data_IF_310620593178
#
_entry.id   IF_310620593178
#
_cell.length_a   1.000
_cell.length_b   1.000
_cell.length_c   1.000
_cell.angle_alpha   90.00
_cell.angle_beta   90.00
_cell.angle_gamma   90.00
#
_symmetry.space_group_name_H-M   'P 1'
#
loop_
_entity.id
_entity.type
_entity.pdbx_description
1 polymer ?
#
# COMPACT_ATOMS: atom_id res chain seq x y z
N UNK A 1 6.49 31.61 34.61
CA UNK A 1 5.61 30.22 33.81
C UNK A 1 5.89 29.21 33.38
N UNK A 2 6.44 28.22 34.70
CA UNK A 2 7.04 27.01 33.11
C UNK A 2 5.87 26.16 32.60
N UNK A 3 5.95 26.00 31.36
CA UNK A 3 4.85 25.61 30.88
C UNK A 3 5.86 23.99 30.64
N UNK A 4 4.83 22.80 30.68
CA UNK A 4 5.62 21.62 30.97
C UNK A 4 6.20 21.19 29.68
N UNK A 5 7.10 20.26 29.56
CA UNK A 5 7.62 19.29 29.06
C UNK A 5 7.07 18.08 28.62
N UNK A 6 5.98 18.10 27.67
CA UNK A 6 4.70 17.58 27.41
C UNK A 6 4.63 16.71 25.82
N UNK A 7 5.63 17.00 25.09
CA UNK A 7 5.57 16.50 23.61
C UNK A 7 6.84 16.20 22.88
N UNK A 8 7.19 14.56 23.58
CA UNK A 8 8.50 14.00 23.41
C UNK A 8 8.51 13.59 22.18
N UNK A 9 7.47 13.67 20.68
CA UNK A 9 6.97 13.55 19.35
C UNK A 9 6.77 14.74 18.60
N UNK A 10 7.53 15.21 17.48
CA UNK A 10 6.50 15.83 16.64
C UNK A 10 5.16 15.65 16.22
N UNK A 11 4.45 16.59 15.89
CA UNK A 11 2.94 15.68 15.71
C UNK A 11 2.76 14.96 14.88
N UNK A 12 3.93 15.13 13.62
CA UNK A 12 4.42 14.38 12.38
C UNK A 12 4.42 13.15 12.43
N UNK A 13 5.46 12.76 13.28
CA UNK A 13 6.54 11.77 13.67
C UNK A 13 5.73 10.43 14.37
N UNK A 14 4.56 11.03 15.28
CA UNK A 14 3.38 9.88 15.69
C UNK A 14 3.15 9.24 14.54
N UNK A 15 2.04 9.72 13.87
CA UNK A 15 1.58 8.96 12.91
C UNK A 15 2.12 8.17 11.72
N UNK A 16 3.43 9.17 11.88
CA UNK A 16 4.84 8.90 10.32
C UNK A 16 5.00 7.14 10.98
N UNK A 17 5.40 7.28 12.71
CA UNK A 17 5.46 6.36 13.23
C UNK A 17 4.37 4.99 13.14
N UNK A 18 3.26 5.30 13.43
CA UNK A 18 2.37 4.21 13.23
C UNK A 18 1.72 3.79 12.29
N UNK A 19 2.06 4.33 11.06
CA UNK A 19 1.69 4.43 9.32
C UNK A 19 2.78 3.04 9.21
N UNK A 20 4.08 3.53 9.69
CA UNK A 20 4.93 2.66 9.57
C UNK A 20 4.91 1.29 9.80
N UNK A 21 4.75 1.40 11.44
CA UNK A 21 4.67 -0.19 11.95
C UNK A 21 3.37 -0.56 11.72
N UNK A 22 2.11 -0.46 11.01
CA UNK A 22 1.15 -0.70 10.59
C UNK A 22 1.17 -1.21 9.54
N UNK A 23 2.15 -0.70 8.37
CA UNK A 23 2.21 -1.39 7.13
C UNK A 23 2.92 -2.35 7.54
N UNK A 24 4.32 -2.10 8.10
CA UNK A 24 4.98 -3.25 8.68
C UNK A 24 4.58 -4.38 9.02
N UNK A 25 3.61 -4.51 10.03
CA UNK A 25 3.03 -5.16 10.59
C UNK A 25 2.14 -5.90 9.51
N UNK A 26 1.41 -5.12 8.39
CA UNK A 26 0.07 -5.60 7.39
C UNK A 26 1.23 -6.95 6.56
N UNK A 27 2.52 -6.25 6.08
CA UNK A 27 3.28 -6.82 5.40
C UNK A 27 3.62 -8.21 5.95
N UNK A 28 4.26 -8.55 7.02
CA UNK A 28 4.08 -9.70 8.09
C UNK A 28 3.38 -10.27 7.82
N UNK A 29 1.66 -10.16 8.23
CA UNK A 29 0.87 -10.88 8.33
C UNK A 29 0.90 -11.24 6.63
N UNK A 30 1.00 -10.68 5.57
CA UNK A 30 1.05 -11.44 3.87
C UNK A 30 2.02 -12.47 4.14
N UNK A 31 3.11 -11.93 4.06
CA UNK A 31 4.22 -12.85 4.35
C UNK A 31 4.01 -14.07 4.97
N UNK A 32 3.15 -14.08 6.42
CA UNK A 32 2.90 -15.51 6.87
C UNK A 32 1.67 -15.75 6.59
N UNK A 33 0.65 -15.45 5.94
CA UNK A 33 -0.35 -15.82 5.02
C UNK A 33 0.03 -16.64 3.83
N UNK A 34 0.82 -15.58 3.01
CA UNK A 34 1.63 -17.13 2.50
C UNK A 34 2.56 -18.09 2.78
N UNK A 35 3.35 -17.82 3.37
CA UNK A 35 3.35 -19.57 4.57
C UNK A 35 2.82 -20.75 4.30
N UNK A 36 1.20 -19.61 5.64
CA UNK A 36 0.57 -20.50 5.89
C UNK A 36 0.27 -21.61 4.54
N UNK A 37 -0.51 -20.89 3.09
CA UNK A 37 -0.72 -21.23 2.30
C UNK A 37 -0.05 -22.71 1.99
N UNK A 38 1.22 -22.72 2.27
CA UNK A 38 2.11 -23.23 1.91
C UNK A 38 2.37 -24.44 2.95
N UNK A 39 2.29 -24.33 3.92
CA UNK A 39 1.88 -25.34 5.42
C UNK A 39 0.69 -25.87 5.69
N UNK A 40 0.06 -24.97 5.50
CA UNK A 40 -1.24 -25.61 6.34
C UNK A 40 -1.35 -24.51 7.30
N UNK A 41 -2.76 -24.41 7.94
CA UNK A 41 -3.35 -23.63 8.64
C UNK A 41 -2.45 -24.05 9.87
N UNK A 42 -2.18 -23.07 10.95
CA UNK A 42 -1.54 -23.21 12.66
C UNK A 42 -3.45 -22.29 13.29
N UNK A 43 -3.59 -24.06 14.00
CA UNK A 43 -5.22 -23.37 14.45
C UNK A 43 -6.13 -22.56 14.00
N UNK A 44 -6.44 -21.38 14.83
CA UNK A 44 -7.78 -20.47 14.60
C UNK A 44 -6.65 -19.46 12.94
N UNK A 45 -5.68 -19.44 12.44
CA UNK A 45 -4.77 -18.97 11.78
C UNK A 45 -4.80 -19.70 10.61
N UNK A 46 -5.84 -19.39 9.77
CA UNK A 46 -5.49 -19.23 7.72
C UNK A 46 -4.71 -18.73 7.12
N UNK A 47 -4.69 -19.14 5.96
CA UNK A 47 -3.76 -17.58 4.91
C UNK A 47 -4.73 -17.27 4.32
N UNK A 48 -5.81 -17.54 4.63
CA UNK A 48 -7.38 -16.60 4.10
C UNK A 48 -7.38 -15.45 5.21
N UNK A 49 -7.63 -15.98 6.28
CA UNK A 49 -7.79 -15.27 7.68
C UNK A 49 -6.53 -14.16 7.75
N UNK A 50 -5.42 -14.16 7.64
CA UNK A 50 -4.25 -13.46 7.60
C UNK A 50 -4.23 -12.52 6.60
N UNK A 51 -4.29 -12.96 5.32
CA UNK A 51 -4.98 -12.47 3.95
C UNK A 51 -6.02 -10.64 4.26
N UNK A 52 -6.87 -11.33 4.91
CA UNK A 52 -8.06 -10.84 5.17
C UNK A 52 -7.54 -9.58 5.90
N UNK A 53 -6.70 -10.00 7.09
CA UNK A 53 -6.46 -9.10 8.36
C UNK A 53 -5.18 -7.83 7.37
N UNK A 54 -4.54 -8.58 6.32
CA UNK A 54 -3.59 -7.76 6.46
C UNK A 54 -4.05 -7.03 4.72
N UNK A 55 -5.22 -7.13 4.00
CA UNK A 55 -5.86 -6.39 3.17
C UNK A 55 -6.66 -5.50 4.40
N UNK A 56 -7.19 -5.52 5.38
CA UNK A 56 -8.09 -4.23 5.83
C UNK A 56 -6.97 -3.60 6.57
N UNK A 57 -5.67 -3.70 6.97
CA UNK A 57 -4.96 -3.20 7.80
C UNK A 57 -4.21 -2.13 7.09
N UNK A 58 -4.01 -2.45 5.70
CA UNK A 58 -3.42 -1.70 5.05
C UNK A 58 -3.73 -0.31 4.82
N UNK A 59 -5.30 -0.15 4.87
CA UNK A 59 -5.76 1.09 4.30
C UNK A 59 -5.61 2.06 5.53
N UNK A 60 -5.76 1.98 6.79
CA UNK A 60 -5.55 2.88 8.06
C UNK A 60 -3.87 2.85 8.01
N UNK A 61 -2.69 2.07 7.47
CA UNK A 61 -1.70 2.46 7.57
C UNK A 61 -2.00 3.87 6.28
N UNK A 62 -2.23 2.97 4.64
CA UNK A 62 -2.09 4.21 4.03
C UNK A 62 -2.72 5.87 4.43
N UNK A 63 -3.98 5.53 5.22
CA UNK A 63 -4.58 6.68 5.72
C UNK A 63 -4.21 7.68 6.49
N UNK A 64 -3.06 6.85 7.79
CA UNK A 64 -2.28 7.35 8.48
C UNK A 64 -0.93 8.05 7.73
N UNK A 65 -0.39 7.54 6.87
CA UNK A 65 0.68 8.16 5.69
C UNK A 65 0.20 9.19 5.38
N UNK A 66 -1.12 9.31 4.76
CA UNK A 66 -1.37 10.72 4.09
C UNK A 66 -1.68 11.48 5.16
N UNK A 67 -1.97 11.36 6.36
CA UNK A 67 -1.92 12.46 7.49
C UNK A 67 -0.59 12.52 8.06
N UNK A 68 0.08 11.53 8.25
CA UNK A 68 1.52 11.77 8.15
C UNK A 68 2.18 13.75 7.61
N UNK A 69 2.03 12.91 6.10
CA UNK A 69 2.57 14.12 5.00
C UNK A 69 1.72 15.07 5.26
N UNK A 70 0.57 15.52 5.81
CA UNK A 70 -0.65 16.64 5.44
C UNK A 70 0.70 17.32 6.69
N UNK A 71 0.59 16.67 8.15
CA UNK A 71 1.41 17.34 8.80
C UNK A 71 2.78 17.67 8.62
N UNK A 72 3.33 17.42 8.30
CA UNK A 72 4.76 17.01 8.06
C UNK A 72 4.46 18.74 7.15
N UNK A 73 4.04 18.37 6.31
CA UNK A 73 3.72 19.72 5.43
C UNK A 73 3.20 20.76 5.99
N UNK A 74 2.56 20.96 7.13
CA UNK A 74 2.20 22.49 8.05
C UNK A 74 3.29 22.61 8.93
N UNK A 75 3.89 21.55 9.63
CA UNK A 75 5.13 22.04 10.24
C UNK A 75 6.55 22.46 9.80
N UNK A 76 6.18 22.33 8.72
CA UNK A 76 7.43 22.92 7.82
C UNK A 76 7.07 24.36 6.90
N UNK A 77 5.99 24.69 7.20
CA UNK A 77 5.75 26.26 6.88
C UNK A 77 5.13 26.46 5.67
N UNK A 78 5.33 25.27 5.12
CA UNK A 78 4.92 25.14 3.61
C UNK A 78 3.52 25.64 2.89
N UNK A 79 3.33 26.51 2.48
CA UNK A 79 1.82 26.21 1.94
C UNK A 79 1.02 25.56 1.09
N UNK A 80 -0.28 25.26 1.24
CA UNK A 80 -0.55 23.47 0.45
C UNK A 80 -0.85 23.91 -1.07
N UNK A 81 0.41 23.70 -1.39
CA UNK A 81 0.08 24.31 -3.37
C UNK A 81 -0.13 22.58 -3.69
N UNK A 82 -0.79 22.99 -4.83
CA UNK A 82 -2.22 21.58 -5.37
C UNK A 82 -1.11 20.40 -5.49
N UNK A 83 0.66 20.79 -5.54
CA UNK A 83 0.94 19.19 -6.38
C UNK A 83 0.52 18.45 -4.70
N UNK A 84 0.86 18.72 -3.54
CA UNK A 84 0.75 18.56 -1.85
C UNK A 84 -0.56 17.93 -1.68
N UNK A 85 -1.17 18.85 -1.95
CA UNK A 85 -3.07 18.14 -2.06
C UNK A 85 -3.49 17.18 -2.82
N UNK A 86 -2.75 16.71 -4.38
CA UNK A 86 -2.85 16.16 -4.90
C UNK A 86 -2.45 14.55 -4.63
N UNK A 87 -1.24 14.41 -3.72
CA UNK A 87 -0.54 13.54 -3.00
C UNK A 87 -1.59 13.13 -1.93
N UNK A 88 -1.99 14.24 -0.91
CA UNK A 88 -2.97 13.63 -0.03
C UNK A 88 -4.54 13.17 -0.15
N UNK A 89 -4.71 13.94 -0.91
CA UNK A 89 -6.35 13.19 -1.83
C UNK A 89 -5.80 11.90 -2.97
N UNK A 90 -4.65 11.30 -3.40
CA UNK A 90 -4.45 10.36 -3.99
C UNK A 90 -4.39 9.90 -3.23
N UNK A 91 -3.50 9.53 -2.03
CA UNK A 91 -3.67 8.47 -0.94
C UNK A 91 -5.15 8.41 -0.30
N UNK A 92 -6.11 8.70 -0.48
CA UNK A 92 -7.68 8.96 0.40
C UNK A 92 -7.96 8.37 -0.92
N UNK A 93 -8.13 8.65 -2.37
CA UNK A 93 -8.52 8.50 -3.08
C UNK A 93 -7.96 6.73 -3.42
N UNK A 94 -6.98 6.06 -2.77
CA UNK A 94 -6.27 5.06 -3.02
C UNK A 94 -7.47 4.56 -2.20
N UNK A 95 -7.28 4.24 -0.82
CA UNK A 95 -7.92 3.86 0.39
C UNK A 95 -9.71 3.41 -0.19
N UNK A 96 -10.15 4.79 -0.47
CA UNK A 96 -11.70 4.25 -0.78
C UNK A 96 -11.47 3.50 -2.22
N UNK A 97 -10.79 3.48 -2.96
CA UNK A 97 -11.08 2.73 -4.37
C UNK A 97 -10.64 1.20 -3.69
N UNK A 98 -9.55 1.03 -2.75
CA UNK A 98 -9.02 0.14 -2.59
C UNK A 98 -10.07 -0.83 -1.55
N UNK A 99 -10.95 -0.11 -0.21
CA UNK A 99 -11.64 -0.71 0.51
C UNK A 99 -13.15 -0.90 -1.16
N UNK A 100 -13.46 -0.14 -1.65
CA UNK A 100 -14.17 -0.59 -2.96
C UNK A 100 -14.27 -1.85 -3.83
N UNK A 101 -13.36 -1.74 -3.99
CA UNK A 101 -12.76 -3.40 -4.91
C UNK A 101 -12.58 -4.37 -4.02
N UNK A 102 -12.17 -4.34 -2.59
CA UNK A 102 -11.84 -5.62 -1.81
C UNK A 102 -12.94 -5.71 -0.86
N UNK A 103 -14.03 -5.09 -0.92
CA UNK A 103 -15.35 -5.25 -0.07
C UNK A 103 -16.18 -5.14 -0.26
N UNK A 104 -16.40 -3.92 -1.02
CA UNK A 104 -17.98 -3.19 -1.91
C UNK A 104 -18.21 -4.10 -2.83
N UNK A 105 -17.56 -4.57 -3.81
CA UNK A 105 -17.52 -5.33 -5.02
C UNK A 105 -17.75 -6.43 -4.44
N UNK A 106 -16.95 -7.57 -4.01
CA UNK A 106 -17.24 -8.70 -3.75
C UNK A 106 -18.61 -9.17 -2.69
N UNK A 107 -18.69 -8.30 -1.89
CA UNK A 107 -19.94 -8.00 -1.21
C UNK A 107 -21.67 -8.01 -2.09
N UNK A 108 -21.34 -7.57 -2.87
CA UNK A 108 -22.54 -7.06 -3.67
C UNK A 108 -22.56 -8.16 -5.08
N UNK A 109 -21.47 -9.50 -4.96
CA UNK A 109 -21.37 -10.52 -5.54
C UNK A 109 -21.90 -12.02 -4.65
N UNK A 110 -22.27 -11.37 -3.22
CA UNK A 110 -22.61 -12.23 -2.27
C UNK A 110 -21.53 -13.28 -1.95
N UNK A 111 -20.16 -13.29 -1.71
CA UNK A 111 -18.88 -13.50 -1.58
C UNK A 111 -18.19 -12.71 -1.30
N UNK A 112 -17.00 -13.52 -1.04
CA UNK A 112 -15.58 -12.42 -0.69
C UNK A 112 -14.69 -12.49 -1.49
N UNK A 113 -13.88 -11.53 -1.79
CA UNK A 113 -12.65 -11.56 -2.44
C UNK A 113 -12.04 -12.92 -2.53
N UNK A 114 -11.79 -13.65 -0.95
CA UNK A 114 -10.42 -14.95 -1.38
C UNK A 114 -11.07 -15.82 -1.94
N UNK A 115 -12.25 -16.21 -1.82
CA UNK A 115 -13.30 -16.96 -2.33
C UNK A 115 -13.04 -16.25 -3.99
N UNK A 116 -13.38 -15.41 -4.82
CA UNK A 116 -12.98 -15.20 -5.66
C UNK A 116 -12.08 -15.80 -6.10
N UNK A 117 -10.71 -15.13 -5.91
CA UNK A 117 -9.44 -15.42 -5.81
C UNK A 117 -9.03 -17.21 -6.22
N UNK A 118 -9.85 -17.68 -5.16
CA UNK A 118 -9.43 -19.38 -4.98
C UNK A 118 -9.86 -19.96 -6.12
N UNK A 119 -11.06 -19.39 -6.59
CA UNK A 119 -11.92 -20.09 -7.20
C UNK A 119 -11.21 -20.04 -9.04
N UNK A 120 -10.68 -18.32 -9.36
CA UNK A 120 -9.85 -18.08 -10.24
C UNK A 120 -7.94 -18.90 -10.78
N UNK A 121 -8.04 -19.45 -9.34
CA UNK A 121 -6.46 -19.95 -9.01
C UNK A 121 -7.12 -21.87 -9.81
N UNK A 122 -7.87 -21.96 -9.68
CA UNK A 122 -8.34 -23.41 -10.03
C UNK A 122 -8.80 -24.56 -8.98
N UNK A 123 -8.59 -23.34 -7.87
CA UNK A 123 -8.36 -24.49 -5.85
C UNK A 123 -10.26 -24.65 -5.62
N UNK A 124 -11.15 -23.94 -5.99
CA UNK A 124 -12.44 -24.09 -6.47
C UNK A 124 -13.63 -24.02 -7.07
N UNK A 125 -14.53 -24.55 -7.73
CA UNK A 125 -15.16 -24.82 -8.87
C UNK A 125 -16.18 -24.30 -8.13
N UNK A 126 -16.75 -24.43 -7.55
CA UNK A 126 -18.16 -23.63 -7.20
C UNK A 126 -17.87 -21.85 -7.05
N UNK A 127 -16.89 -21.36 -6.61
CA UNK A 127 -16.13 -20.53 -6.18
C UNK A 127 -16.08 -19.57 -7.64
N UNK A 128 -15.24 -20.73 -8.47
CA UNK A 128 -14.93 -20.11 -10.37
C UNK A 128 -16.89 -20.07 -10.88
N UNK A 129 -17.26 -21.04 -10.77
CA UNK A 129 -18.69 -20.73 -11.22
C UNK A 129 -19.20 -19.18 -10.75
N UNK A 130 -19.14 -19.02 -9.43
CA UNK A 130 -19.89 -17.69 -9.04
C UNK A 130 -19.31 -16.60 -9.66
N UNK A 131 -17.57 -17.11 -9.96
CA UNK A 131 -17.42 -15.42 -10.28
C UNK A 131 -17.32 -15.07 -11.91
N UNK A 132 -17.52 -17.14 -12.78
CA UNK A 132 -18.08 -16.61 -14.15
C UNK A 132 -19.51 -15.81 -14.27
N UNK A 133 -20.62 -16.53 -13.05
CA UNK A 133 -21.79 -15.68 -13.04
C UNK A 133 -21.82 -14.09 -12.86
N UNK A 134 -21.09 -13.97 -12.29
CA UNK A 134 -20.39 -12.31 -11.59
C UNK A 134 -19.31 -11.73 -12.34
N UNK A 135 -19.51 -11.93 -14.03
CA UNK A 135 -18.66 -11.61 -14.43
C UNK A 135 -18.06 -10.24 -14.53
N UNK A 136 -19.13 -9.36 -14.70
CA UNK A 136 -18.86 -7.70 -14.93
C UNK A 136 -18.54 -7.42 -13.92
N UNK A 137 -19.03 -7.98 -12.44
CA UNK A 137 -18.27 -7.70 -11.00
C UNK A 137 -16.80 -7.81 -10.98
N UNK A 138 -16.55 -8.62 -11.47
CA UNK A 138 -15.29 -9.17 -11.60
C UNK A 138 -14.23 -8.46 -12.30
N UNK A 139 -14.75 -8.27 -13.53
CA UNK A 139 -14.14 -7.08 -14.33
C UNK A 139 -14.06 -5.91 -13.48
N UNK A 140 -15.18 -5.38 -12.89
CA UNK A 140 -14.89 -4.49 -12.24
C UNK A 140 -13.67 -4.43 -10.94
N UNK A 141 -13.48 -5.27 -10.28
CA UNK A 141 -12.66 -6.01 -9.39
C UNK A 141 -11.09 -5.46 -10.06
N UNK A 142 -11.18 -5.96 -10.62
CA UNK A 142 -9.52 -6.34 -11.84
C UNK A 142 -9.29 -4.66 -12.19
N UNK A 143 -10.40 -3.75 -12.64
CA UNK A 143 -10.55 -2.70 -13.23
C UNK A 143 -9.70 -1.56 -11.86
N UNK A 144 -10.62 -2.08 -10.91
CA UNK A 144 -10.71 -0.92 -9.86
C UNK A 144 -9.17 -1.37 -8.82
N UNK A 145 -8.72 -2.68 -9.35
CA UNK A 145 -7.55 -2.95 -8.81
C UNK A 145 -6.32 -2.57 -9.14
N UNK A 146 -6.61 -2.99 -10.67
CA UNK A 146 -5.42 -2.05 -11.74
C UNK A 146 -4.75 -0.41 -11.06
N UNK A 147 -6.37 0.16 -11.53
CA UNK A 147 -6.55 1.48 -10.91
C UNK A 147 -5.91 2.32 -9.48
N UNK A 148 -6.27 1.37 -8.63
CA UNK A 148 -5.69 1.77 -7.52
C UNK A 148 -4.15 1.60 -7.25
N UNK A 149 -3.65 0.21 -8.00
CA UNK A 149 -2.02 0.32 -8.15
C UNK A 149 -1.56 1.43 -8.75
N UNK A 150 -2.45 1.79 -10.31
CA UNK A 150 -1.65 3.22 -10.96
C UNK A 150 -2.00 4.19 -10.21
N UNK A 151 -2.68 4.90 -9.35
CA UNK A 151 -3.13 5.79 -8.61
C UNK A 151 -1.74 5.72 -7.49
N UNK A 152 -1.63 4.79 -6.91
CA UNK A 152 -0.42 4.29 -5.83
C UNK A 152 0.56 4.72 -6.67
N UNK A 153 0.87 4.31 -7.34
CA UNK A 153 2.41 4.66 -8.51
C UNK A 153 2.55 6.44 -8.77
N UNK A 154 1.65 6.32 -9.06
CA UNK A 154 1.55 8.29 -9.41
C UNK A 154 1.29 9.12 -8.13
N UNK A 155 0.80 9.02 -7.40
CA UNK A 155 1.13 9.67 -6.02
C UNK A 155 2.64 9.53 -5.50
N UNK A 156 3.25 7.93 -5.37
CA UNK A 156 4.81 7.97 -5.38
C UNK A 156 5.14 8.71 -6.10
N UNK A 157 5.20 9.10 -7.25
CA UNK A 157 5.94 9.97 -8.64
C UNK A 157 5.59 11.05 -8.09
N UNK A 158 4.65 11.56 -7.63
CA UNK A 158 4.37 12.99 -6.62
C UNK A 158 5.04 13.66 -5.82
N UNK A 159 5.01 12.23 -4.96
CA UNK A 159 6.43 12.70 -3.86
C UNK A 159 7.72 12.66 -4.41
N UNK A 160 8.29 11.59 -5.42
CA UNK A 160 9.50 11.95 -5.86
C UNK A 160 9.57 13.58 -6.38
N UNK A 161 8.43 13.89 -7.21
CA UNK A 161 8.70 15.55 -7.84
C UNK A 161 8.83 16.72 -6.41
N UNK A 162 7.64 16.19 -5.61
CA UNK A 162 7.88 17.06 -4.20
C UNK A 162 9.06 17.16 -3.71
N UNK A 163 9.92 16.19 -3.75
CA UNK A 163 11.26 15.67 -2.45
C UNK A 163 12.11 16.47 -4.15
N UNK A 164 12.05 16.31 -5.30
CA UNK A 164 13.42 16.90 -5.74
C UNK A 164 12.96 18.50 -5.99
N UNK A 165 11.61 18.90 -5.51
CA UNK A 165 11.85 20.61 -5.51
C UNK A 165 12.47 20.95 -4.48
N UNK A 166 12.58 20.10 -3.25
CA UNK A 166 12.31 20.60 -1.92
C UNK A 166 14.02 20.37 -1.67
N UNK A 167 14.85 20.02 -2.51
CA UNK A 167 16.22 19.31 -2.03
C UNK A 167 17.11 19.99 -2.80
N UNK A 168 17.74 21.16 -2.95
CA UNK A 168 18.60 21.86 -3.72
C UNK A 168 19.90 20.93 -3.84
N UNK A 169 20.28 19.78 -2.58
CA UNK A 169 21.86 19.24 -2.89
C UNK A 169 21.45 18.10 -2.40
N UNK A 170 22.29 16.65 -2.71
CA UNK A 170 22.42 15.75 -2.76
C UNK A 170 21.17 14.67 -3.16
N UNK A 171 21.54 13.96 -3.81
CA UNK A 171 20.48 12.43 -4.27
C UNK A 171 20.33 11.33 -3.46
N UNK A 172 21.47 11.23 -2.17
CA UNK A 172 21.51 10.56 -1.25
C UNK A 172 20.28 10.68 -0.53
N UNK A 173 19.75 11.31 0.19
CA UNK A 173 18.82 11.98 0.57
C UNK A 173 17.14 11.51 0.08
N UNK A 174 17.50 11.20 -1.34
CA UNK A 174 16.27 10.99 -2.08
C UNK A 174 15.88 9.62 -2.87
N UNK A 175 17.40 8.91 -2.02
CA UNK A 175 17.28 7.30 -2.52
C UNK A 175 16.02 6.30 -1.93
N UNK A 176 15.21 6.89 -0.63
CA UNK A 176 14.08 6.19 -0.54
C UNK A 176 12.73 6.79 -1.11
N UNK A 177 12.48 7.82 -1.71
CA UNK A 177 11.70 7.82 -2.90
C UNK A 177 11.87 7.41 -3.99
N UNK A 178 12.90 7.22 -4.72
CA UNK A 178 12.85 6.99 -5.89
C UNK A 178 12.31 5.01 -5.40
N UNK A 179 13.37 4.82 -4.61
CA UNK A 179 12.81 3.37 -4.06
C UNK A 179 11.56 2.89 -4.10
N UNK A 180 10.62 3.59 -3.13
CA UNK A 180 9.13 3.37 -3.32
C UNK A 180 8.78 3.59 -4.63
N UNK A 181 9.07 4.72 -5.38
CA UNK A 181 8.44 5.09 -6.67
C UNK A 181 8.96 3.56 -7.38
N UNK A 182 10.15 3.01 -7.46
CA UNK A 182 10.60 1.96 -8.66
C UNK A 182 9.47 0.88 -7.69
N UNK A 183 9.52 0.04 -6.03
CA UNK A 183 8.79 -0.66 -5.74
C UNK A 183 6.80 -0.58 -6.36
N UNK A 184 6.62 0.67 -6.44
CA UNK A 184 5.08 0.90 -6.62
C UNK A 184 5.04 0.77 -7.91
N UNK A 185 5.95 1.23 -8.32
CA UNK A 185 6.00 0.95 -10.37
C UNK A 185 5.90 -0.80 -11.00
N UNK A 186 7.03 -1.68 -10.56
CA UNK A 186 6.91 -3.06 -10.41
C UNK A 186 5.38 -3.75 -9.66
N UNK A 187 4.91 -3.34 -8.77
CA UNK A 187 3.76 -3.74 -8.10
C UNK A 187 2.85 -3.60 -9.22
N UNK A 188 2.53 -2.44 -10.03
CA UNK A 188 1.49 -1.60 -10.51
C UNK A 188 1.85 -2.88 -12.19
N UNK A 189 2.81 -2.82 -12.41
CA UNK A 189 3.53 -3.67 -14.06
C UNK A 189 2.59 -5.46 -12.90
N UNK A 190 3.17 -5.62 -12.45
CA UNK A 190 2.48 -7.13 -11.97
C UNK A 190 0.77 -7.31 -11.28
N UNK A 191 0.09 -6.23 -10.92
CA UNK A 191 -1.35 -6.14 -11.01
C UNK A 191 -1.62 -6.61 -12.31
N UNK A 192 -0.95 -5.56 -13.58
CA UNK A 192 -1.32 -5.75 -14.65
C UNK A 192 -1.23 -7.40 -15.30
N UNK A 193 -0.10 -7.90 -15.12
CA UNK A 193 0.40 -9.38 -15.38
C UNK A 193 -0.67 -10.06 -14.61
N UNK A 194 -0.88 -10.40 -13.56
CA UNK A 194 -2.06 -11.46 -12.83
C UNK A 194 -3.41 -10.87 -13.67
N UNK A 195 -3.64 -9.59 -13.24
CA UNK A 195 -5.24 -9.66 -14.19
C UNK A 195 -5.02 -10.29 -15.48
N UNK A 196 -4.30 -9.76 -16.47
CA UNK A 196 -4.05 -10.28 -17.64
C UNK A 196 -3.79 -11.75 -17.86
N UNK A 197 -3.51 -12.35 -16.71
CA UNK A 197 -3.75 -13.97 -16.49
C UNK A 197 -4.72 -14.43 -16.28
N UNK A 198 -5.71 -13.93 -15.23
CA UNK A 198 -6.62 -14.31 -14.74
C UNK A 198 -8.06 -14.43 -15.91
N UNK A 199 -8.08 -12.89 -16.82
CA UNK A 199 -9.47 -12.85 -17.54
C UNK A 199 -9.11 -14.01 -18.17
N UNK A 200 -8.71 -14.70 -19.47
CA UNK A 200 -8.49 -16.02 -20.21
C UNK A 200 -9.56 -17.19 -19.08
N UNK A 201 -8.89 -17.02 -17.69
CA UNK A 201 -10.00 -18.09 -16.73
C UNK A 201 -11.76 -17.67 -16.51
N UNK A 202 -11.94 -16.50 -16.41
CA UNK A 202 -13.59 -16.06 -16.83
C UNK A 202 -14.21 -16.64 -18.22
N UNK A 203 -13.35 -16.29 -19.09
CA UNK A 203 -13.89 -16.87 -20.41
C UNK A 203 -13.48 -18.47 -20.51
N UNK A 204 -13.59 -19.44 -19.40
CA UNK A 204 -13.51 -20.35 -19.60
C UNK A 204 -12.23 -21.04 -19.76
N UNK A 205 -10.78 -20.36 -20.15
CA UNK A 205 -9.41 -20.62 -20.77
C UNK A 205 -8.67 -21.11 -19.30
N UNK A 206 -7.94 -21.30 -19.15
CA UNK A 206 -6.63 -21.76 -18.68
C UNK A 206 -5.70 -20.38 -18.12
N UNK A 207 -4.98 -19.94 -16.77
CA UNK A 207 -4.23 -19.49 -16.10
C UNK A 207 -3.46 -19.15 -17.06
N UNK A 208 -3.22 -17.75 -17.56
CA UNK A 208 -2.03 -17.45 -18.72
C UNK A 208 -0.95 -17.50 -17.79
N UNK A 209 -0.01 -17.59 -18.48
CA UNK A 209 1.70 -17.65 -18.29
C UNK A 209 2.68 -16.46 -17.65
N UNK A 210 1.54 -15.22 -18.01
CA UNK A 210 2.01 -14.39 -17.07
C UNK A 210 1.60 -13.97 -15.38
N UNK A 211 0.69 -14.83 -14.83
CA UNK A 211 0.31 -15.29 -13.42
C UNK A 211 1.91 -15.12 -12.68
N UNK A 212 2.55 -16.16 -12.83
CA UNK A 212 3.80 -16.59 -12.18
C UNK A 212 5.00 -15.09 -11.94
N UNK A 213 5.12 -14.53 -13.23
CA UNK A 213 5.76 -13.40 -12.79
C UNK A 213 5.18 -11.97 -12.05
N UNK A 214 4.09 -11.77 -12.19
CA UNK A 214 3.41 -10.96 -11.70
C UNK A 214 3.13 -11.50 -10.38
N UNK A 215 2.92 -12.74 -9.70
CA UNK A 215 2.68 -13.11 -8.41
C UNK A 215 4.22 -12.86 -7.43
N UNK A 216 5.14 -12.98 -8.32
CA UNK A 216 6.90 -12.87 -8.09
C UNK A 216 7.02 -11.24 -7.49
N UNK A 217 6.55 -10.68 -8.96
CA UNK A 217 6.65 -9.14 -8.76
C UNK A 217 6.20 -8.39 -7.50
N UNK A 218 4.62 -9.19 -7.26
CA UNK A 218 3.80 -8.41 -5.95
C UNK A 218 5.10 -9.32 -4.97
N UNK A 219 5.32 -10.04 -4.64
CA UNK A 219 6.05 -10.86 -3.26
C UNK A 219 7.71 -10.20 -2.93
N UNK A 220 8.16 -9.79 -4.32
CA UNK A 220 9.19 -8.49 -3.80
C UNK A 220 9.15 -7.34 -3.43
N UNK A 221 8.06 -7.21 -4.03
CA UNK A 221 7.52 -5.33 -3.68
C UNK A 221 7.50 -4.85 -2.14
N UNK A 222 6.59 -5.88 -1.43
CA UNK A 222 6.84 -5.86 0.01
C UNK A 222 7.54 -5.54 0.89
N UNK A 223 8.57 -6.12 0.74
CA UNK A 223 9.50 -6.38 1.91
C UNK A 223 10.30 -5.13 1.43
N UNK A 224 10.84 -4.68 0.42
CA UNK A 224 11.57 -3.74 0.17
C UNK A 224 11.04 -2.54 0.16
N UNK A 225 9.80 -1.85 0.03
CA UNK A 225 9.25 -0.83 0.28
C UNK A 225 9.11 -1.00 1.77
N UNK A 226 8.90 -1.93 2.73
CA UNK A 226 9.20 -2.06 3.83
C UNK A 226 10.33 -1.33 4.96
N UNK A 227 11.57 -1.86 4.01
CA UNK A 227 13.01 -1.75 4.47
C UNK A 227 13.37 0.21 4.54
N UNK A 228 13.04 0.68 2.99
CA UNK A 228 13.03 1.83 2.64
C UNK A 228 12.14 2.94 3.36
N UNK A 229 11.25 2.41 3.61
CA UNK A 229 9.95 3.29 4.62
C UNK A 229 10.53 3.58 6.12
N UNK A 230 10.75 2.38 6.51
CA UNK A 230 11.23 2.54 8.01
C UNK A 230 12.21 3.23 8.02
N UNK A 231 13.44 3.36 6.95
CA UNK A 231 14.66 4.15 6.99
C UNK A 231 14.70 5.63 6.74
N UNK A 232 13.75 5.93 6.02
CA UNK A 232 13.10 7.11 5.52
C UNK A 232 12.48 7.83 6.58
N UNK A 233 11.69 7.22 7.60
CA UNK A 233 10.86 7.93 8.73
C UNK A 233 12.03 7.61 9.13
N UNK A 234 12.84 7.28 9.92
CA UNK A 234 13.84 7.08 11.07
C UNK A 234 14.49 8.42 10.07
N UNK A 235 15.11 8.58 9.07
CA UNK A 235 15.85 10.13 8.87
C UNK A 235 14.99 10.86 8.72
N UNK A 236 13.75 11.02 8.67
CA UNK A 236 13.34 12.02 8.85
C UNK A 236 12.76 12.90 9.87
N UNK A 237 12.80 11.86 10.99
CA UNK A 237 12.63 11.95 12.51
C UNK A 237 14.06 12.40 13.06
N UNK A 238 15.28 11.87 12.72
CA UNK A 238 16.22 12.54 12.68
C UNK A 238 16.25 13.85 12.02
N UNK A 239 16.41 13.72 11.18
CA UNK A 239 16.56 15.58 10.83
C UNK A 239 15.64 16.16 11.48
N UNK A 240 14.10 16.47 11.75
CA UNK A 240 13.31 17.10 12.67
C UNK A 240 14.03 16.72 14.02
N UNK A 241 14.38 16.40 15.01
CA UNK A 241 14.89 16.47 15.76
C UNK A 241 16.35 17.12 15.66
N UNK A 242 17.64 17.01 14.33
CA UNK A 242 18.34 17.68 14.60
C UNK A 242 18.00 18.93 13.84
N UNK A 243 17.25 19.74 12.90
CA UNK A 243 16.65 21.23 13.35
C UNK A 243 15.88 22.02 14.12
N UNK A 244 15.48 21.36 15.54
CA UNK A 244 15.46 21.36 16.65
C UNK A 244 16.24 22.14 17.18
N UNK A 245 17.60 21.18 17.61
CA UNK A 245 19.08 21.68 17.95
C UNK A 245 19.18 22.36 17.77
N UNK A 246 19.16 22.58 16.62
CA UNK A 246 19.33 24.36 15.95
C UNK A 246 18.78 25.61 16.47
N UNK A 247 17.43 25.42 16.42
CA UNK A 247 16.68 26.71 16.59
C UNK A 247 16.36 26.82 17.87
N UNK A 248 16.85 25.89 18.85
CA UNK A 248 16.71 26.05 20.61
C UNK A 248 18.31 26.52 21.12
N UNK A 249 18.94 27.11 20.36
CA UNK A 249 20.75 27.45 20.64
C UNK A 249 20.74 29.11 20.04
N UNK A 250 19.82 29.59 19.51
CA UNK A 250 19.45 30.62 18.97
C UNK A 250 18.99 32.16 19.98
#
# INVERSE_FOLDING_TARGET
MDRPPSRLFGNSATPLWSASALLLATNLVWILAVALNLLGPLGPFTAGVLGWLALSLDLPGVALLAAAYAVLNREQGRESGHLRLAIIWGFVGWVALSAFWRFLLPLATGTDLQDLFVGLLGANPGALALAKKAWASVEAIFVAWIAAAGLFFVVHLLIAIDYRRASDVEWVKGVPAYAWLLGTGLSFVSTILIVAALLPVLGGGFLGSTFTGGAIGKLLVAPNIMLSGYVSSLQLGRAAIAARRTAGRG
#
